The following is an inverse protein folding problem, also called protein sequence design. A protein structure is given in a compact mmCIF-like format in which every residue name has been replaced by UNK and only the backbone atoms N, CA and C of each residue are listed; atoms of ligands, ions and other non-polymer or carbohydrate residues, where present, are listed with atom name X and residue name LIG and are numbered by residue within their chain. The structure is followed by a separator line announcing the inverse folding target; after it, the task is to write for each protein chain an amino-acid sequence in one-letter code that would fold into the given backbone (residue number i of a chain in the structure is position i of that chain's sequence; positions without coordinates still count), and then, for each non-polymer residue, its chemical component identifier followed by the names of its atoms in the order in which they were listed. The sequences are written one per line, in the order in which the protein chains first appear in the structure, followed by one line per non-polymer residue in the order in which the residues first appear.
data_IF_169881538714
#
_entry.id   IF_169881538714
#
_cell.length_a   1.000
_cell.length_b   1.000
_cell.length_c   1.000
_cell.angle_alpha   90.00
_cell.angle_beta   90.00
_cell.angle_gamma   90.00
#
_symmetry.space_group_name_H-M   'P 1'
#
loop_
_entity.id
_entity.type
_entity.pdbx_description
1 polymer ?
#
# COMPACT_ATOMS: atom_id res chain seq x y z
N UNK A 1 14.65 -2.35 -0.17
CA UNK A 1 12.93 -1.82 0.16
C UNK A 1 13.57 -0.50 1.05
N UNK A 2 12.76 0.42 1.31
CA UNK A 2 13.12 1.78 1.81
C UNK A 2 12.12 2.24 2.39
N UNK A 3 11.53 2.51 3.70
CA UNK A 3 10.41 3.60 3.97
C UNK A 3 10.89 4.63 3.40
N UNK A 4 9.32 5.07 3.08
CA UNK A 4 8.81 6.52 1.99
C UNK A 4 9.33 7.57 2.23
N UNK A 5 9.70 8.08 4.07
CA UNK A 5 10.69 9.31 4.56
C UNK A 5 11.70 9.11 3.88
N UNK A 6 12.16 7.92 4.01
CA UNK A 6 14.03 8.25 3.53
C UNK A 6 14.07 8.10 1.80
N UNK A 7 13.29 7.93 1.18
CA UNK A 7 13.58 8.33 -0.49
C UNK A 7 12.94 10.05 -0.77
N UNK A 8 14.39 10.41 -1.26
CA UNK A 8 14.27 11.74 -1.67
C UNK A 8 13.94 12.16 -2.97
N UNK A 9 13.77 11.28 -4.06
CA UNK A 9 13.35 11.44 -5.21
C UNK A 9 13.04 10.30 -6.03
N UNK A 10 12.30 9.98 -6.14
CA UNK A 10 11.47 9.18 -6.95
C UNK A 10 11.83 9.28 -8.58
N UNK A 11 12.68 10.52 -9.13
CA UNK A 11 13.55 10.08 -10.12
C UNK A 11 14.48 9.38 -10.25
N UNK A 12 14.97 9.11 -9.15
CA UNK A 12 16.15 7.85 -9.05
C UNK A 12 16.37 6.60 -9.52
N UNK A 13 14.77 6.15 -9.44
CA UNK A 13 14.29 4.82 -10.09
C UNK A 13 13.23 4.72 -11.26
N UNK A 14 13.78 3.65 -11.92
CA UNK A 14 13.03 3.37 -12.97
C UNK A 14 10.91 2.72 -12.94
N UNK A 15 11.17 1.89 -11.62
CA UNK A 15 10.18 1.73 -11.23
C UNK A 15 9.80 1.65 -10.35
N UNK A 16 8.58 1.91 -9.40
CA UNK A 16 8.23 2.50 -7.85
C UNK A 16 6.82 1.07 -7.37
N UNK A 17 7.10 0.44 -6.34
CA UNK A 17 6.21 0.06 -5.53
C UNK A 17 6.18 0.60 -4.44
N UNK A 18 4.49 1.63 -4.60
CA UNK A 18 5.05 2.13 -2.77
C UNK A 18 3.54 1.20 -2.41
N UNK A 19 3.53 1.18 -1.13
CA UNK A 19 2.60 0.70 -0.18
C UNK A 19 2.47 1.74 0.59
N UNK A 20 1.48 1.33 2.06
CA UNK A 20 1.19 1.58 3.08
C UNK A 20 0.38 0.65 3.82
N UNK A 21 0.51 0.57 5.04
CA UNK A 21 -0.59 0.15 5.88
C UNK A 21 -1.97 1.12 5.89
N UNK A 22 -3.30 0.44 6.20
CA UNK A 22 -4.25 1.38 6.37
C UNK A 22 -4.69 1.24 8.01
N UNK A 23 -5.31 2.52 8.40
CA UNK A 23 -5.78 2.62 9.74
C UNK A 23 -6.98 3.85 9.02
N UNK A 24 -8.26 3.02 9.44
CA UNK A 24 -9.69 3.68 9.37
C UNK A 24 -9.86 4.59 8.05
N UNK A 25 -9.00 3.51 6.56
CA UNK A 25 -9.43 3.82 5.50
C UNK A 25 -8.66 5.28 4.91
N UNK A 26 -7.88 5.21 5.84
CA UNK A 26 -6.31 6.43 5.20
C UNK A 26 -5.01 5.56 5.27
N UNK A 27 -4.12 6.42 4.22
CA UNK A 27 -2.67 5.65 4.38
C UNK A 27 -1.77 6.29 5.59
N UNK A 28 -0.57 5.93 5.86
CA UNK A 28 0.84 6.59 6.66
C UNK A 28 0.67 7.79 5.55
N UNK A 29 0.51 8.95 6.87
CA UNK A 29 1.75 10.04 6.23
C UNK A 29 2.36 10.04 5.61
N UNK A 30 3.64 9.15 5.94
CA UNK A 30 4.95 9.41 4.83
C UNK A 30 4.76 8.78 3.69
N UNK A 31 3.80 7.65 3.36
CA UNK A 31 3.60 7.49 2.29
C UNK A 31 2.74 8.39 1.25
N UNK A 32 1.90 8.96 1.92
CA UNK A 32 1.01 10.17 1.29
C UNK A 32 2.22 11.48 0.95
N UNK A 33 2.76 11.65 1.92
CA UNK A 33 3.56 12.80 1.09
C UNK A 33 4.48 12.19 0.47
N UNK A 34 5.17 11.16 0.29
CA UNK A 34 5.91 10.91 -1.12
C UNK A 34 5.40 10.91 -1.76
N UNK A 35 3.73 10.11 -2.30
CA UNK A 35 3.20 10.41 -3.27
C UNK A 35 2.68 11.50 -3.20
N UNK A 36 2.19 12.60 -3.02
CA UNK A 36 1.92 13.78 -3.20
C UNK A 36 3.48 14.73 -4.05
N UNK A 37 4.43 14.88 -3.31
CA UNK A 37 5.32 15.05 -3.27
C UNK A 37 6.17 14.85 -4.75
N UNK A 38 5.71 13.53 -5.02
CA UNK A 38 6.61 12.81 -6.28
C UNK A 38 5.37 12.38 -7.94
N UNK A 39 4.52 13.36 -7.80
CA UNK A 39 3.53 12.80 -8.53
C UNK A 39 4.03 13.36 -10.25
N UNK A 40 4.80 14.23 -10.63
CA UNK A 40 5.09 14.41 -11.73
C UNK A 40 6.19 12.83 -11.82
N UNK A 41 7.25 12.89 -10.84
CA UNK A 41 8.28 11.54 -11.55
C UNK A 41 7.20 10.33 -11.49
N UNK A 42 5.86 10.10 -10.91
CA UNK A 42 5.47 9.07 -11.28
C UNK A 42 4.91 8.85 -12.32
N UNK A 43 4.36 9.79 -12.30
CA UNK A 43 3.72 9.59 -14.10
C UNK A 43 4.28 9.32 -15.10
N UNK A 44 5.72 9.16 -15.14
CA UNK A 44 6.38 8.99 -16.11
C UNK A 44 6.69 7.49 -15.65
N UNK A 45 6.24 6.55 -14.82
CA UNK A 45 7.30 5.97 -14.40
C UNK A 45 6.15 4.83 -14.33
N UNK A 46 6.83 3.26 -14.25
CA UNK A 46 5.78 2.35 -13.99
C UNK A 46 5.45 2.49 -12.42
N UNK A 47 4.44 2.49 -12.38
CA UNK A 47 3.77 2.41 -10.89
C UNK A 47 3.24 1.10 -10.29
N UNK A 48 3.48 0.88 -9.07
CA UNK A 48 2.39 -0.25 -8.04
C UNK A 48 2.06 0.46 -6.73
N UNK A 49 0.96 0.13 -6.42
CA UNK A 49 0.59 0.77 -5.12
C UNK A 49 -0.14 -0.70 -4.97
N UNK A 50 0.07 -1.00 -3.54
CA UNK A 50 -0.02 -1.56 -2.25
C UNK A 50 -1.00 -0.95 -1.11
N UNK A 51 -2.06 -1.17 -0.30
CA UNK A 51 -2.79 -1.34 0.94
C UNK A 51 -2.31 -2.15 1.37
N UNK A 52 -2.42 -2.37 3.16
CA UNK A 52 -2.31 -3.70 3.71
C UNK A 52 -2.96 -3.05 5.19
N UNK A 53 -3.81 -4.08 5.39
CA UNK A 53 -4.40 -3.58 6.84
C UNK A 53 -5.39 -4.29 7.34
N UNK A 54 -6.25 -4.95 6.28
CA UNK A 54 -7.28 -5.80 7.06
C UNK A 54 -7.27 -7.28 7.57
N UNK A 55 -7.48 -7.57 8.82
CA UNK A 55 -7.20 -8.39 9.97
C UNK A 55 -8.51 -8.98 9.81
N UNK A 56 -8.05 -10.93 10.35
CA UNK A 56 -9.09 -11.64 10.28
C UNK A 56 -9.01 -12.60 9.31
N UNK A 57 -9.92 -13.89 9.02
CA UNK A 57 -9.36 -14.56 8.11
C UNK A 57 -10.43 -14.37 6.66
N UNK A 58 -10.24 -14.85 5.68
CA UNK A 58 -10.98 -14.47 4.13
C UNK A 58 -10.63 -13.70 3.55
N UNK A 59 -10.58 -13.48 2.20
CA UNK A 59 -10.56 -12.73 1.20
C UNK A 59 -10.46 -11.07 2.01
N UNK A 60 -9.02 -10.40 1.61
CA UNK A 60 -9.21 -9.25 1.75
C UNK A 60 -10.01 -7.62 1.61
N UNK A 61 -10.00 -8.61 0.19
CA UNK A 61 -11.40 -7.61 -0.87
C UNK A 61 -12.54 -7.57 -0.26
N UNK A 62 -13.16 -8.93 -0.03
CA UNK A 62 -14.00 -9.08 0.63
C UNK A 62 -14.51 -8.58 2.20
N UNK A 63 -13.69 -8.37 2.60
CA UNK A 63 -13.63 -8.36 3.97
C UNK A 63 -13.58 -6.22 4.28
N UNK A 64 -13.28 -5.66 3.44
CA UNK A 64 -13.16 -4.25 3.15
C UNK A 64 -14.45 -3.83 1.92
N UNK A 65 -15.16 -5.11 1.28
CA UNK A 65 -15.90 -4.63 0.51
C UNK A 65 -15.79 -3.96 -0.53
N UNK A 66 -14.68 -4.05 -1.62
CA UNK A 66 -14.11 -3.71 -2.43
C UNK A 66 -13.19 -2.41 -2.43
N UNK A 67 -12.87 -2.15 -1.14
CA UNK A 67 -12.59 -1.07 -0.97
C UNK A 67 -11.29 -1.34 -0.77
N UNK A 68 -9.72 -0.77 -1.96
CA UNK A 68 -8.69 -0.98 -2.41
C UNK A 68 -7.75 0.03 -2.24
N UNK A 69 -7.58 1.16 -1.98
CA UNK A 69 -7.25 2.81 -2.29
C UNK A 69 -7.87 4.15 -1.23
N UNK A 70 -7.06 4.36 -0.76
CA UNK A 70 -7.94 5.80 0.31
C UNK A 70 -8.50 6.57 -1.20
N UNK A 71 -9.88 7.41 -0.75
CA UNK A 71 -10.55 7.85 -1.73
C UNK A 71 -9.85 9.52 -1.63
N UNK A 72 -8.92 10.10 -0.69
CA UNK A 72 -8.35 11.45 -0.58
C UNK A 72 -7.06 11.38 -1.60
N UNK A 73 -6.56 10.82 -1.48
CA UNK A 73 -5.65 10.48 -2.86
C UNK A 73 -6.05 9.55 -4.38
N UNK A 74 -7.13 9.25 -4.69
CA UNK A 74 -8.12 8.42 -5.78
C UNK A 74 -7.51 9.48 -6.97
N UNK A 75 -7.17 10.82 -6.77
CA UNK A 75 -6.69 12.22 -7.94
C UNK A 75 -5.73 11.67 -8.38
N UNK A 76 -4.72 11.59 -7.44
CA UNK A 76 -3.35 11.46 -7.69
C UNK A 76 -3.09 9.98 -8.24
N UNK A 77 -3.82 8.99 -7.68
CA UNK A 77 -3.87 8.10 -8.61
C UNK A 77 -4.29 7.66 -10.14
N UNK A 78 -5.19 8.45 -10.03
CA UNK A 78 -5.80 9.05 -11.64
C UNK A 78 -4.96 9.32 -12.44
N UNK A 79 -3.99 9.99 -11.69
CA UNK A 79 -3.06 11.25 -12.70
C UNK A 79 -1.58 10.07 -13.33
N UNK A 80 -1.13 9.48 -11.90
CA UNK A 80 -0.45 8.59 -12.17
C UNK A 80 -0.38 7.49 -12.80
N UNK A 81 -1.89 7.13 -12.75
CA UNK A 81 -1.92 5.95 -13.81
C UNK A 81 -1.11 4.44 -13.46
N UNK A 82 -1.40 4.17 -12.27
CA UNK A 82 -0.51 2.91 -11.68
C UNK A 82 -1.09 1.28 -12.45
N UNK A 83 0.00 1.23 -13.05
CA UNK A 83 -0.10 -0.46 -12.88
C UNK A 83 -1.31 -1.60 -12.75
N UNK A 84 -1.21 -1.63 -11.04
CA UNK A 84 -2.14 -1.97 -10.52
C UNK A 84 -2.32 -1.46 -8.86
N UNK A 85 -2.93 -1.53 -8.07
CA UNK A 85 -3.37 -0.97 -6.58
C UNK A 85 -3.74 -2.60 -6.50
N UNK A 86 -3.31 -3.36 -5.16
CA UNK A 86 -3.30 -4.16 -4.64
C UNK A 86 -3.94 -3.99 -3.13
N UNK A 87 -4.18 -5.11 -2.87
CA UNK A 87 -4.65 -5.13 -1.24
C UNK A 87 -4.27 -6.10 -0.64
N UNK A 88 -3.81 -5.95 0.70
CA UNK A 88 -3.42 -7.45 1.12
C UNK A 88 -3.31 -7.48 2.69
N UNK A 89 -3.93 -8.72 3.33
CA UNK A 89 -4.28 -8.66 4.92
C UNK A 89 -3.19 -8.26 5.01
N UNK A 90 -3.15 -7.14 6.59
CA UNK A 90 -2.13 -6.62 7.53
C UNK A 90 -2.01 -7.46 8.96
N UNK A 91 -1.39 -7.30 9.62
CA UNK A 91 -0.93 -7.35 10.96
C UNK A 91 -1.11 -6.27 11.60
N UNK A 92 -1.84 -6.39 12.93
CA UNK A 92 -1.56 -5.35 14.19
C UNK A 92 -1.02 -6.23 15.46
N UNK A 93 0.09 -5.82 16.02
CA UNK A 93 0.50 -5.91 17.16
C UNK A 93 0.24 -4.67 18.18
N UNK A 94 -0.79 -4.90 19.00
CA UNK A 94 -1.56 -3.97 19.62
C UNK A 94 0.00 -3.54 20.77
N UNK A 95 0.78 -4.37 21.01
CA UNK A 95 2.00 -3.63 22.01
C UNK A 95 2.79 -2.26 21.12
N UNK A 96 2.87 -2.81 19.82
CA UNK A 96 3.77 -1.86 19.06
C UNK A 96 3.17 -0.62 18.77
N UNK A 97 1.80 -0.48 18.90
CA UNK A 97 0.70 0.72 18.95
C UNK A 97 0.88 2.00 19.41
N UNK A 98 0.90 3.04 19.13
CA UNK A 98 0.49 4.25 20.13
C UNK A 98 -0.32 4.33 20.69
N UNK A 99 -1.13 4.94 21.61
CA UNK A 99 -2.32 5.57 22.25
C UNK A 99 -3.57 5.79 20.85
N UNK A 100 -3.65 6.86 20.32
CA UNK A 100 -4.20 6.88 18.88
C UNK A 100 -4.33 5.91 17.85
N UNK A 101 -3.54 4.93 17.66
CA UNK A 101 -3.40 3.86 17.00
C UNK A 101 -4.24 3.08 17.65
N UNK A 102 -3.88 2.28 18.71
CA UNK A 102 -4.50 1.58 20.06
C UNK A 102 -6.32 2.41 19.69
N UNK A 103 -6.51 3.31 19.98
CA UNK A 103 -8.03 3.70 20.25
C UNK A 103 -8.86 3.62 18.54
N UNK A 104 -8.48 4.07 17.42
CA UNK A 104 -8.49 3.26 16.48
C UNK A 104 -8.96 2.13 16.08
N UNK A 105 -7.81 1.25 16.35
CA UNK A 105 -7.97 -0.37 16.58
C UNK A 105 -9.34 -0.77 17.08
N UNK A 106 -9.59 -0.51 18.21
CA UNK A 106 -10.74 -1.19 19.02
C UNK A 106 -11.75 -0.40 18.53
N UNK A 107 -11.71 1.15 17.97
CA UNK A 107 -13.41 1.24 17.66
C UNK A 107 -13.42 0.40 16.58
N UNK A 108 -12.71 0.34 15.49
CA UNK A 108 -13.02 -0.13 14.42
C UNK A 108 -13.55 -2.04 14.65
N UNK A 109 -13.17 -2.45 15.52
CA UNK A 109 -13.07 -3.83 15.88
C UNK A 109 -12.33 -4.61 15.48
N UNK A 110 -11.29 -4.49 14.90
CA UNK A 110 -10.44 -5.08 14.42
C UNK A 110 -9.88 -6.26 14.89
N UNK A 111 -9.75 -7.33 14.21
CA UNK A 111 -9.11 -8.37 14.89
C UNK A 111 -7.85 -8.33 14.91
N UNK A 112 -6.57 -8.46 16.29
CA UNK A 112 -5.34 -8.13 16.27
C UNK A 112 -4.45 -9.39 16.08
N UNK A 113 -3.63 -9.53 15.67
CA UNK A 113 -3.18 -10.75 14.90
C UNK A 113 -2.39 -10.52 13.65
N UNK A 114 -1.90 -11.56 13.30
CA UNK A 114 -0.91 -11.76 11.90
C UNK A 114 -1.89 -12.31 10.95
N UNK A 115 -2.37 -11.75 10.12
CA UNK A 115 -3.77 -11.80 8.74
C UNK A 115 -2.63 -12.73 7.40
N UNK A 116 -1.30 -11.80 7.61
CA UNK A 116 -0.42 -11.29 6.24
C UNK A 116 -0.59 -12.76 5.50
N UNK A 117 -0.78 -12.57 4.08
CA UNK A 117 -1.16 -13.69 2.97
C UNK A 117 0.23 -13.79 2.39
N UNK A 118 1.65 -14.14 2.73
CA UNK A 118 3.09 -14.26 2.00
C UNK A 118 2.45 -14.67 0.68
N UNK A 119 1.97 -15.90 0.45
CA UNK A 119 2.11 -16.48 -0.89
C UNK A 119 1.43 -15.38 -1.92
N UNK A 120 0.15 -14.53 -1.42
CA UNK A 120 -1.03 -13.39 -2.18
C UNK A 120 0.57 -12.38 -2.72
N UNK A 121 0.76 -11.85 -1.76
CA UNK A 121 2.25 -11.16 -1.90
C UNK A 121 3.34 -11.46 -2.81
N UNK A 122 3.89 -12.72 -3.05
CA UNK A 122 5.00 -13.19 -3.59
C UNK A 122 4.70 -13.31 -4.80
N UNK A 123 2.99 -13.83 -4.98
CA UNK A 123 2.68 -13.75 -6.63
C UNK A 123 2.17 -12.43 -7.32
N UNK A 124 1.88 -11.21 -6.42
CA UNK A 124 1.86 -10.20 -7.14
C UNK A 124 3.82 -9.57 -7.37
N UNK A 125 4.26 -9.58 -6.24
CA UNK A 125 5.64 -9.62 -6.83
C UNK A 125 6.14 -10.16 -7.89
N UNK A 126 5.64 -11.11 -7.76
CA UNK A 126 6.07 -12.22 -9.65
C UNK A 126 5.68 -11.49 -10.62
N UNK A 127 4.36 -11.08 -10.64
CA UNK A 127 3.36 -10.02 -12.13
C UNK A 127 4.56 -8.91 -12.15
N UNK A 128 4.62 -8.43 -10.97
CA UNK A 128 5.88 -7.54 -11.35
C UNK A 128 6.62 -7.69 -11.86
N UNK A 129 7.93 -8.32 -11.16
CA UNK A 129 8.94 -8.91 -12.02
C UNK A 129 8.96 -9.52 -13.63
N UNK A 130 7.72 -9.82 -13.91
CA UNK A 130 7.41 -10.21 -15.32
C UNK A 130 7.19 -9.00 -16.02
N UNK A 131 6.65 -7.77 -15.55
CA UNK A 131 5.78 -7.08 -16.79
C UNK A 131 7.75 -6.39 -16.60
N UNK A 132 8.52 -5.77 -15.35
CA UNK A 132 9.41 -5.35 -15.44
C UNK A 132 10.89 -5.97 -16.74
N UNK A 133 10.53 -7.20 -16.51
CA UNK A 133 11.80 -7.65 -17.37
C UNK A 133 10.78 -7.52 -19.05
N UNK A 134 9.53 -7.51 -19.57
CA UNK A 134 9.60 -6.90 -20.96
C UNK A 134 10.16 -5.75 -21.37
N UNK A 135 10.04 -4.64 -20.54
CA UNK A 135 10.80 -3.38 -20.52
C UNK A 135 12.60 -3.49 -20.85
N UNK A 136 13.31 -4.35 -20.23
CA UNK A 136 14.65 -4.50 -20.24
C UNK A 136 15.05 -4.73 -21.67
N UNK A 137 14.02 -5.72 -22.42
CA UNK A 137 14.36 -5.87 -23.93
C UNK A 137 14.24 -4.50 -24.86
#
# INVERSE_FOLDING_TARGET
MLPADQVKDAAAYTAIVLGSAVYAGTWRTAAVDFLEANQAQLTDRAVWLFSSGPTGEGDASHIMQGWRFPEAQQAIADRIQPRDIAFFHGFINMQKLNLAEKVIVTGIKAPTGDFRNWAAVTAWATEIAQALSVYRN
#
